data_IF_190094503367
#
_entry.id   IF_190094503367
#
_cell.length_a   1.000
_cell.length_b   1.000
_cell.length_c   1.000
_cell.angle_alpha   90.00
_cell.angle_beta   90.00
_cell.angle_gamma   90.00
#
_symmetry.space_group_name_H-M   'P 1'
#
loop_
_entity.id
_entity.type
_entity.pdbx_description
1 polymer ?
#
# COMPACT_ATOMS: atom_id res chain seq x y z
N UNK A 1 60.51 -74.64 -52.74
CA UNK A 1 58.86 -73.83 -52.91
C UNK A 1 58.10 -72.61 -51.36
N UNK A 2 58.52 -71.51 -51.41
CA UNK A 2 57.53 -71.01 -50.37
C UNK A 2 56.54 -69.94 -51.33
N UNK A 3 55.23 -70.03 -50.87
CA UNK A 3 54.88 -68.95 -51.29
C UNK A 3 54.43 -67.76 -50.40
N UNK A 4 54.80 -66.67 -50.57
CA UNK A 4 54.15 -65.45 -49.76
C UNK A 4 52.50 -65.62 -50.24
N UNK A 5 51.47 -65.44 -49.35
CA UNK A 5 50.63 -64.72 -48.96
C UNK A 5 50.11 -63.24 -48.95
N UNK A 6 50.10 -62.24 -49.37
CA UNK A 6 50.16 -61.15 -48.95
C UNK A 6 48.30 -60.83 -48.61
N UNK A 7 48.32 -60.48 -47.52
CA UNK A 7 46.88 -59.93 -47.30
C UNK A 7 47.05 -57.89 -47.28
N UNK A 8 46.32 -57.90 -48.12
CA UNK A 8 45.79 -56.86 -48.32
C UNK A 8 44.75 -55.67 -47.17
N UNK A 9 45.24 -55.54 -46.33
CA UNK A 9 44.31 -54.26 -45.58
C UNK A 9 43.54 -53.31 -45.98
N UNK A 10 42.34 -53.61 -46.09
CA UNK A 10 41.28 -52.39 -46.79
C UNK A 10 41.31 -51.40 -45.59
N UNK A 11 41.78 -50.51 -45.31
CA UNK A 11 41.10 -49.32 -44.47
C UNK A 11 40.01 -48.65 -44.32
N UNK A 12 39.04 -48.65 -43.66
CA UNK A 12 37.66 -48.23 -43.76
C UNK A 12 37.89 -46.84 -43.30
N UNK A 13 38.50 -45.99 -43.78
CA UNK A 13 38.30 -44.54 -43.93
C UNK A 13 36.85 -44.29 -43.29
N UNK A 14 36.66 -43.71 -42.06
CA UNK A 14 35.45 -43.56 -41.16
C UNK A 14 35.35 -41.82 -41.85
N UNK A 15 34.04 -41.12 -42.14
CA UNK A 15 34.03 -39.67 -42.55
C UNK A 15 34.00 -38.89 -41.74
N UNK A 16 34.75 -38.23 -41.90
CA UNK A 16 35.29 -37.05 -40.37
C UNK A 16 33.55 -36.22 -40.62
N UNK A 17 33.01 -35.84 -40.13
CA UNK A 17 31.78 -35.27 -39.77
C UNK A 17 32.75 -33.59 -39.34
N UNK A 18 32.28 -32.92 -40.82
CA UNK A 18 31.98 -31.26 -40.51
C UNK A 18 31.30 -30.66 -39.36
N UNK A 19 31.90 -30.73 -38.58
CA UNK A 19 31.26 -29.96 -37.51
C UNK A 19 31.50 -28.40 -38.40
N UNK A 20 29.89 -27.64 -38.43
CA UNK A 20 29.40 -26.84 -39.01
C UNK A 20 30.37 -25.34 -38.25
N UNK A 21 30.25 -24.18 -38.44
CA UNK A 21 30.72 -23.18 -37.86
C UNK A 21 29.75 -22.65 -36.64
N UNK A 22 30.20 -22.86 -34.94
CA UNK A 22 29.44 -22.66 -33.99
C UNK A 22 29.12 -21.04 -34.37
N UNK A 23 28.25 -20.21 -34.42
CA UNK A 23 27.87 -18.92 -34.12
C UNK A 23 27.81 -18.66 -32.80
N UNK A 24 28.48 -18.05 -31.87
CA UNK A 24 28.02 -17.57 -30.36
C UNK A 24 26.84 -16.27 -30.41
N UNK A 25 25.89 -16.60 -29.62
CA UNK A 25 25.04 -15.46 -29.51
C UNK A 25 25.23 -15.49 -27.81
N UNK A 26 25.05 -13.90 -27.76
CA UNK A 26 25.41 -13.59 -26.37
C UNK A 26 23.99 -12.89 -25.76
N UNK A 27 23.81 -13.24 -25.38
CA UNK A 27 22.21 -12.52 -24.01
C UNK A 27 22.31 -11.82 -22.73
N UNK A 28 22.09 -10.54 -22.64
CA UNK A 28 22.27 -9.91 -21.16
C UNK A 28 21.58 -10.40 -20.50
N UNK A 29 21.94 -10.92 -19.06
CA UNK A 29 20.49 -11.33 -18.43
C UNK A 29 20.85 -10.10 -17.44
N UNK A 30 19.68 -9.46 -16.84
CA UNK A 30 19.47 -8.52 -15.92
C UNK A 30 18.79 -8.79 -14.69
N UNK A 31 18.80 -8.41 -13.65
CA UNK A 31 18.01 -8.94 -12.33
C UNK A 31 17.91 -7.56 -11.68
N UNK A 32 16.78 -7.02 -10.91
CA UNK A 32 16.51 -5.99 -10.45
C UNK A 32 16.29 -6.64 -8.75
N UNK A 33 16.90 -6.26 -7.87
CA UNK A 33 16.78 -6.26 -6.01
C UNK A 33 16.13 -5.25 -5.80
N UNK A 34 14.54 -5.50 -5.10
CA UNK A 34 13.98 -4.09 -4.96
C UNK A 34 14.19 -4.14 -3.13
N UNK A 35 14.27 -3.18 -2.11
CA UNK A 35 14.01 -3.30 -1.18
C UNK A 35 12.38 -4.23 -0.33
N UNK A 36 12.43 -4.74 0.70
CA UNK A 36 11.20 -5.05 1.06
C UNK A 36 10.13 -3.57 1.25
N UNK A 37 8.89 -3.80 1.60
CA UNK A 37 7.95 -3.07 1.81
C UNK A 37 8.09 -3.31 3.32
N UNK A 38 7.51 -2.38 3.88
CA UNK A 38 7.75 -2.32 5.14
C UNK A 38 6.62 -1.02 6.13
N UNK A 39 5.63 -1.36 6.62
CA UNK A 39 4.54 -0.35 7.41
C UNK A 39 5.12 -0.80 8.87
N UNK A 40 4.78 0.45 9.34
CA UNK A 40 4.98 0.78 10.69
C UNK A 40 3.70 1.56 11.28
N UNK A 41 3.30 1.72 12.36
CA UNK A 41 2.05 3.04 13.27
C UNK A 41 3.29 3.92 13.70
N UNK A 42 2.60 4.95 13.54
CA UNK A 42 3.10 6.08 14.70
C UNK A 42 2.73 6.80 15.38
N UNK A 43 1.04 7.07 14.94
CA UNK A 43 0.08 8.24 15.95
C UNK A 43 -1.22 7.61 15.64
N UNK A 44 -1.76 7.82 16.17
CA UNK A 44 -3.51 7.42 16.25
C UNK A 44 -4.18 8.25 15.68
N UNK A 45 -5.41 7.99 15.03
CA UNK A 45 -6.42 8.71 14.49
C UNK A 45 -7.39 9.47 15.83
N UNK A 46 -7.36 10.59 16.19
CA UNK A 46 -7.98 11.38 17.25
C UNK A 46 -8.69 12.26 16.85
N UNK A 47 -9.85 12.79 17.37
CA UNK A 47 -10.97 13.20 17.13
C UNK A 47 -11.22 14.42 18.27
N UNK A 48 -10.53 14.39 19.39
CA UNK A 48 -10.26 15.70 20.45
C UNK A 48 -11.64 14.90 21.58
N UNK A 49 -12.62 15.62 22.42
CA UNK A 49 -13.50 15.51 22.78
C UNK A 49 -14.27 16.23 22.44
N UNK A 50 -15.82 15.00 22.58
CA UNK A 50 -16.93 15.50 21.51
C UNK A 50 -17.92 15.73 22.56
N UNK A 51 -18.78 16.49 23.02
CA UNK A 51 -20.57 16.93 23.34
C UNK A 51 -21.05 16.37 22.61
N UNK A 52 -22.12 15.87 23.07
CA UNK A 52 -22.85 15.26 22.65
C UNK A 52 -23.76 16.05 22.46
N UNK A 53 -25.34 15.43 21.80
CA UNK A 53 -26.12 16.77 21.79
C UNK A 53 -27.92 16.00 21.76
N UNK A 54 -28.98 16.02 22.00
CA UNK A 54 -30.11 15.56 21.59
C UNK A 54 -30.32 15.02 19.70
N UNK A 55 -29.59 15.36 19.35
CA UNK A 55 -29.18 15.51 17.49
C UNK A 55 -28.17 14.77 17.20
N UNK A 56 -27.91 14.20 16.18
CA UNK A 56 -26.73 13.23 15.54
C UNK A 56 -25.56 14.13 15.25
N UNK A 57 -24.32 14.29 15.02
CA UNK A 57 -23.45 15.31 14.33
C UNK A 57 -22.36 14.70 14.00
N UNK A 58 -21.27 15.03 12.99
CA UNK A 58 -20.35 14.05 12.73
C UNK A 58 -18.99 15.21 13.06
N UNK A 59 -17.92 14.69 13.06
CA UNK A 59 -16.75 15.13 13.11
C UNK A 59 -15.83 14.30 12.31
N UNK A 60 -14.77 15.40 11.15
CA UNK A 60 -14.24 15.00 10.32
C UNK A 60 -12.89 15.31 10.14
N UNK A 61 -11.92 14.73 10.65
CA UNK A 61 -10.30 14.67 10.67
C UNK A 61 -9.46 14.59 9.23
N UNK A 62 -9.24 15.53 8.86
CA UNK A 62 -8.84 15.47 7.42
C UNK A 62 -7.24 14.82 7.44
N UNK A 63 -7.19 14.46 6.42
CA UNK A 63 -5.75 13.53 5.75
C UNK A 63 -4.73 14.16 5.47
N UNK A 64 -4.72 15.67 5.53
CA UNK A 64 -3.94 16.16 5.30
C UNK A 64 -3.55 17.67 6.05
N UNK A 65 -4.48 18.03 7.11
CA UNK A 65 -4.17 18.95 7.65
C UNK A 65 -4.09 18.49 8.75
N UNK A 66 -4.92 17.21 9.46
CA UNK A 66 -4.83 16.88 10.38
C UNK A 66 -5.80 17.48 11.63
N UNK A 67 -7.15 18.79 10.92
CA UNK A 67 -7.76 19.51 11.29
C UNK A 67 -8.92 18.78 11.49
N UNK A 68 -10.08 18.97 12.39
CA UNK A 68 -11.28 19.01 12.80
C UNK A 68 -12.16 19.73 11.96
N UNK A 69 -13.45 19.36 10.93
CA UNK A 69 -14.41 19.70 10.72
C UNK A 69 -15.70 19.39 11.34
N UNK A 70 -16.47 20.11 12.14
CA UNK A 70 -17.54 19.24 13.31
C UNK A 70 -19.02 19.87 12.55
N UNK A 71 -19.94 19.06 11.93
CA UNK A 71 -21.50 19.13 11.46
C UNK A 71 -22.18 18.67 12.15
N UNK A 72 -23.36 19.29 12.46
CA UNK A 72 -24.58 19.09 13.56
C UNK A 72 -24.45 20.12 14.72
N UNK A 73 -24.69 19.94 15.70
CA UNK A 73 -25.24 20.73 16.97
C UNK A 73 -24.29 20.08 17.85
N UNK A 74 -23.27 19.20 18.00
CA UNK A 74 -22.65 18.36 18.74
C UNK A 74 -21.67 19.37 19.21
N UNK A 75 -20.42 19.68 20.03
CA UNK A 75 -19.19 20.67 20.95
C UNK A 75 -18.09 19.70 20.38
N UNK A 76 -16.85 19.98 19.42
CA UNK A 76 -15.40 19.48 19.42
C UNK A 76 -15.14 20.22 20.17
N UNK A 77 -13.80 19.30 20.97
CA UNK A 77 -12.82 20.33 21.66
C UNK A 77 -11.61 19.64 21.83
N UNK A 78 -10.61 20.39 21.94
CA UNK A 78 -9.62 19.93 21.93
C UNK A 78 -8.78 19.46 20.86
N UNK A 79 -7.32 18.86 20.50
CA UNK A 79 -6.81 18.74 19.29
C UNK A 79 -7.37 17.58 18.59
N UNK A 80 -7.75 17.67 17.53
CA UNK A 80 -7.17 16.54 16.03
C UNK A 80 -6.34 16.09 15.69
N UNK A 81 -6.42 15.14 15.27
CA UNK A 81 -4.58 14.29 14.78
C UNK A 81 -5.50 13.40 13.85
N UNK A 82 -4.51 13.30 12.80
CA UNK A 82 -4.86 12.32 11.49
C UNK A 82 -4.21 11.34 11.59
N UNK A 83 -4.38 9.33 11.62
CA UNK A 83 -3.39 8.37 11.90
C UNK A 83 -2.53 8.55 11.12
N UNK A 84 -1.09 8.03 11.61
CA UNK A 84 0.15 8.29 10.74
C UNK A 84 0.79 6.97 10.86
N UNK A 85 0.94 6.43 9.47
CA UNK A 85 1.71 5.10 9.55
C UNK A 85 3.18 5.43 8.54
N UNK A 86 4.29 4.97 8.81
CA UNK A 86 5.63 5.22 8.32
C UNK A 86 6.02 3.77 7.58
N UNK A 87 6.68 4.16 6.27
CA UNK A 87 7.83 2.38 6.01
C UNK A 87 8.56 3.09 5.02
N UNK A 88 9.18 1.62 4.58
CA UNK A 88 10.24 1.44 4.13
C UNK A 88 9.76 1.38 2.64
N UNK A 89 10.22 1.55 1.27
CA UNK A 89 10.60 0.42 0.38
C UNK A 89 11.40 1.06 -1.05
N UNK A 90 11.24 0.54 -2.28
CA UNK A 90 11.60 0.93 -3.28
C UNK A 90 11.47 2.30 -3.97
N UNK A 91 12.28 2.78 -4.30
CA UNK A 91 11.87 4.40 -5.02
C UNK A 91 11.42 4.02 -6.31
N UNK A 92 10.71 4.94 -6.92
CA UNK A 92 9.46 4.93 -8.21
C UNK A 92 9.19 3.24 -8.11
N UNK A 93 8.77 2.31 -7.09
CA UNK A 93 7.37 1.10 -7.22
C UNK A 93 6.45 1.66 -6.49
N UNK A 94 5.39 0.78 -7.56
CA UNK A 94 4.04 1.38 -7.42
C UNK A 94 3.82 0.31 -5.81
N UNK A 95 3.25 0.55 -4.89
CA UNK A 95 2.27 -0.01 -3.61
C UNK A 95 1.25 -0.17 -3.82
N UNK A 96 0.67 -1.43 -4.00
CA UNK A 96 -1.21 -0.98 -3.62
C UNK A 96 -1.28 -1.28 -2.23
N UNK A 97 -1.93 -0.14 -1.48
CA UNK A 97 -2.67 0.50 -0.35
C UNK A 97 -4.24 0.45 -0.12
N UNK A 98 -3.99 -0.74 0.90
CA UNK A 98 -6.02 -1.51 1.36
C UNK A 98 -5.74 -0.52 2.51
N UNK A 99 -6.88 0.54 3.32
CA UNK A 99 -7.53 0.49 4.13
C UNK A 99 -8.81 -0.06 4.49
N UNK A 100 -8.75 -0.31 5.95
CA UNK A 100 -10.33 -0.63 6.59
C UNK A 100 -11.16 0.66 5.96
N UNK A 101 -12.34 0.56 5.67
CA UNK A 101 -13.22 1.42 5.04
C UNK A 101 -14.33 1.93 6.08
N UNK A 102 -14.35 0.85 7.02
CA UNK A 102 -15.23 1.36 7.83
C UNK A 102 -15.19 0.66 9.08
N UNK A 103 -15.15 1.59 10.24
CA UNK A 103 -14.44 0.59 11.85
C UNK A 103 -15.87 1.49 13.06
N UNK A 104 -15.67 0.47 13.71
CA UNK A 104 -16.80 1.09 14.96
C UNK A 104 -15.75 1.12 16.33
N UNK A 105 -16.10 1.91 16.84
CA UNK A 105 -15.38 2.80 17.87
C UNK A 105 -16.79 2.58 18.99
N UNK A 106 -15.82 1.87 19.90
CA UNK A 106 -16.91 0.76 20.90
C UNK A 106 -16.67 1.99 21.68
N UNK A 107 -17.40 1.96 23.18
CA UNK A 107 -17.42 2.42 24.68
C UNK A 107 -18.59 2.18 25.78
N UNK A 108 -18.98 2.87 26.32
CA UNK A 108 -20.09 2.71 27.29
C UNK A 108 -21.86 2.75 26.57
N UNK A 109 -21.36 3.58 25.55
CA UNK A 109 -22.63 3.64 25.56
C UNK A 109 -22.73 2.70 23.48
N UNK A 110 -23.86 3.54 22.37
CA UNK A 110 -23.65 2.87 21.50
C UNK A 110 -22.69 2.53 20.66
N UNK A 111 -22.26 1.89 19.51
CA UNK A 111 -21.46 2.31 18.82
C UNK A 111 -21.07 3.48 18.18
N UNK A 112 -19.77 3.98 17.87
CA UNK A 112 -19.91 5.40 16.69
C UNK A 112 -18.74 4.65 15.56
N UNK A 113 -19.87 5.22 14.58
CA UNK A 113 -19.21 4.36 12.82
C UNK A 113 -18.20 5.75 12.57
N UNK A 114 -16.87 4.77 12.46
CA UNK A 114 -15.81 5.76 11.42
C UNK A 114 -16.25 4.95 10.32
N UNK A 115 -16.72 5.74 9.21
CA UNK A 115 -16.54 6.13 7.96
C UNK A 115 -15.72 6.79 6.81
N UNK A 116 -15.81 7.02 5.81
CA UNK A 116 -15.12 8.02 4.67
C UNK A 116 -13.67 8.28 5.40
N UNK A 117 -13.04 7.17 5.76
CA UNK A 117 -11.43 6.97 6.07
C UNK A 117 -10.64 6.93 4.70
N UNK A 118 -9.97 8.27 4.92
CA UNK A 118 -9.26 8.76 3.74
C UNK A 118 -7.63 8.57 4.01
N UNK A 119 -6.68 8.01 2.58
CA UNK A 119 -5.27 8.12 2.94
C UNK A 119 -4.75 9.71 2.15
N UNK A 120 -3.79 10.82 2.80
CA UNK A 120 -3.51 11.51 2.29
C UNK A 120 -2.39 11.63 1.61
N UNK A 121 -2.28 12.08 0.26
CA UNK A 121 -0.62 12.04 -0.56
C UNK A 121 0.01 13.18 -0.32
N UNK A 122 1.44 12.77 -0.04
CA UNK A 122 2.32 13.88 0.70
C UNK A 122 3.05 13.92 -0.22
N UNK A 123 4.60 14.85 0.39
CA UNK A 123 5.86 14.81 -0.83
C UNK A 123 6.59 13.40 -0.76
N UNK A 124 6.33 12.11 -0.22
CA UNK A 124 6.25 10.57 0.05
C UNK A 124 5.74 9.68 -1.19
N UNK A 125 4.90 9.72 -1.49
CA UNK A 125 4.15 9.16 -2.04
C UNK A 125 2.89 10.31 -3.09
N UNK A 126 3.07 9.44 -4.21
CA UNK A 126 2.10 9.98 -5.33
C UNK A 126 1.18 9.00 -5.75
N UNK A 127 -0.05 9.87 -6.01
CA UNK A 127 -1.54 8.69 -6.75
C UNK A 127 -0.72 8.38 -8.00
N UNK A 128 -1.15 6.66 -8.38
CA UNK A 128 -0.22 5.96 -9.31
C UNK A 128 -1.50 6.05 -10.67
N UNK A 129 -3.00 5.85 -9.54
CA UNK A 129 -3.92 5.40 -10.86
C UNK A 129 -5.03 4.62 -10.27
N UNK A 130 -5.87 4.69 -11.23
CA UNK A 130 -7.61 4.02 -10.89
C UNK A 130 -8.52 4.52 -9.63
N UNK A 131 -7.90 5.71 -9.04
CA UNK A 131 -9.31 6.17 -8.26
C UNK A 131 -9.34 7.51 -8.41
N UNK A 132 -10.91 7.50 -7.78
CA UNK A 132 -11.09 9.09 -8.67
C UNK A 132 -10.09 10.38 -7.87
N UNK A 133 -9.48 10.51 -8.68
CA UNK A 133 -8.27 11.16 -8.34
C UNK A 133 -8.64 13.15 -8.21
N UNK A 134 -9.29 13.27 -7.73
CA UNK A 134 -9.66 14.55 -7.00
C UNK A 134 -8.07 14.57 -5.73
N UNK A 135 -6.97 14.97 -6.34
CA UNK A 135 -6.26 15.77 -5.89
C UNK A 135 -5.86 16.01 -4.30
N UNK A 136 -6.57 15.01 -3.24
CA UNK A 136 -6.53 15.94 -1.96
C UNK A 136 -6.66 14.88 -0.95
N UNK A 137 -6.64 13.29 -1.17
CA UNK A 137 -7.37 12.14 -0.62
C UNK A 137 -8.53 11.67 -1.47
N UNK A 138 -8.12 10.84 -1.67
CA UNK A 138 -8.68 9.49 -1.97
C UNK A 138 -9.69 8.69 -0.92
N UNK A 139 -10.68 8.87 -1.37
CA UNK A 139 -11.59 8.00 -0.23
C UNK A 139 -11.78 6.39 -1.15
N UNK A 140 -11.18 5.73 -0.44
CA UNK A 140 -11.33 4.01 -0.51
C UNK A 140 -12.56 3.86 -0.28
N UNK A 141 -13.25 3.14 -1.41
CA UNK A 141 -14.31 2.94 -1.92
C UNK A 141 -14.15 1.15 -1.13
N UNK A 142 -15.42 0.81 -0.58
CA UNK A 142 -15.31 -0.64 0.13
C UNK A 142 -15.15 -1.65 -0.48
N UNK A 143 -14.37 -2.56 -0.48
CA UNK A 143 -14.00 -3.68 -0.66
C UNK A 143 -13.41 -4.00 -2.20
N UNK A 144 -13.05 -3.59 -3.24
CA UNK A 144 -12.48 -4.15 -4.11
C UNK A 144 -11.09 -3.34 -5.29
N UNK A 145 -11.22 -2.50 -4.78
CA UNK A 145 -10.02 -1.28 -5.06
C UNK A 145 -8.82 -1.05 -4.13
N UNK A 146 -7.96 -1.54 -3.87
CA UNK A 146 -6.94 -1.03 -3.27
C UNK A 146 -6.16 -0.39 -3.95
N UNK A 147 -5.69 0.97 -3.77
CA UNK A 147 -5.19 2.04 -5.00
C UNK A 147 -3.80 2.01 -4.61
N UNK A 148 -3.32 2.73 -6.04
CA UNK A 148 -2.15 2.49 -6.32
C UNK A 148 -1.26 3.76 -5.92
N UNK A 149 -0.57 3.82 -5.17
CA UNK A 149 1.19 4.85 -4.78
C UNK A 149 2.10 4.39 -5.16
N UNK A 150 2.79 5.22 -5.95
CA UNK A 150 4.73 5.21 -6.32
C UNK A 150 5.29 6.35 -5.11
N UNK A 151 5.97 5.48 -4.78
CA UNK A 151 7.35 6.01 -3.54
C UNK A 151 7.80 6.72 -4.15
N UNK A 152 7.93 7.96 -4.26
CA UNK A 152 8.42 9.26 -4.88
C UNK A 152 10.33 9.72 -3.77
N UNK A 153 10.10 9.34 -2.66
CA UNK A 153 11.73 9.55 -2.09
C UNK A 153 12.47 8.67 -2.40
N UNK A 154 13.56 9.18 -3.03
CA UNK A 154 15.25 8.75 -2.59
C UNK A 154 15.76 8.11 -2.18
N UNK A 155 15.16 8.31 -0.69
CA UNK A 155 15.39 7.17 0.44
C UNK A 155 14.48 5.95 0.42
N UNK A 156 13.39 6.04 0.21
CA UNK A 156 12.50 4.46 -0.05
C UNK A 156 11.23 4.91 1.29
N UNK A 157 11.50 5.81 1.80
CA UNK A 157 10.93 6.09 3.11
C UNK A 157 9.71 6.81 2.69
N UNK A 158 8.40 6.29 3.03
CA UNK A 158 7.48 6.67 3.00
C UNK A 158 6.80 7.26 4.19
N UNK A 159 5.48 8.13 4.14
CA UNK A 159 4.09 8.15 5.24
C UNK A 159 2.98 8.20 4.55
N UNK A 160 2.17 7.56 5.28
CA UNK A 160 0.38 7.72 4.96
C UNK A 160 -0.22 8.31 5.71
N UNK A 161 -0.77 9.49 5.76
CA UNK A 161 -1.36 10.14 6.49
C UNK A 161 -3.07 9.50 5.97
N UNK A 162 -3.62 9.79 7.26
CA UNK A 162 -4.84 8.83 7.00
C UNK A 162 -6.24 10.02 8.27
N UNK A 163 -6.64 10.03 7.36
CA UNK A 163 -8.62 10.87 8.00
C UNK A 163 -9.83 10.11 7.87
N UNK A 164 -10.34 10.78 8.65
CA UNK A 164 -11.95 10.06 8.30
C UNK A 164 -12.84 10.66 9.15
N UNK A 165 -14.35 10.38 9.30
CA UNK A 165 -15.48 11.01 9.74
C UNK A 165 -16.14 9.69 10.62
N UNK A 166 -16.26 10.72 11.70
CA UNK A 166 -16.81 9.62 13.27
C UNK A 166 -18.17 10.52 12.77
N UNK A 167 -19.17 9.40 12.71
CA UNK A 167 -20.57 9.48 13.20
C UNK A 167 -20.72 9.41 14.72
N UNK A 168 -21.94 10.78 15.29
CA UNK A 168 -21.79 10.40 16.72
C UNK A 168 -23.26 10.68 16.98
N UNK A 169 -23.61 9.80 17.51
CA UNK A 169 -25.21 9.33 17.56
C UNK A 169 -26.03 10.28 18.79
N UNK A 170 -27.19 10.48 18.35
CA UNK A 170 -28.06 11.38 19.31
C UNK A 170 -27.58 11.11 20.72
N UNK A 171 -27.71 12.09 22.10
CA UNK A 171 -27.24 11.40 23.12
C UNK A 171 -26.38 10.30 23.81
N UNK A 172 -24.88 10.38 22.66
CA UNK A 172 -24.33 9.58 22.85
C UNK A 172 -23.70 9.58 24.20
N UNK A 173 -23.58 8.37 25.00
CA UNK A 173 -22.85 8.17 26.04
C UNK A 173 -21.40 8.86 26.71
N UNK A 174 -21.43 9.50 27.78
CA UNK A 174 -20.12 9.96 27.81
C UNK A 174 -19.03 8.95 28.20
N UNK A 175 -17.87 8.78 27.69
CA UNK A 175 -16.33 7.94 28.60
C UNK A 175 -15.85 8.19 26.75
N UNK A 176 -14.71 6.91 26.92
CA UNK A 176 -13.90 6.64 26.22
C UNK A 176 -14.64 5.62 24.80
N UNK A 177 -14.08 6.29 23.95
CA UNK A 177 -14.12 4.92 22.79
C UNK A 177 -13.25 4.55 21.87
N UNK A 178 -13.06 3.56 21.52
CA UNK A 178 -11.52 3.22 20.66
C UNK A 178 -12.51 2.23 19.55
N UNK A 179 -11.52 2.33 18.61
CA UNK A 179 -11.53 1.07 17.23
C UNK A 179 -10.39 0.76 16.87
N UNK A 180 -10.53 0.16 15.67
CA UNK A 180 -9.04 -0.33 15.05
C UNK A 180 -9.22 0.17 13.56
N UNK A 181 -8.05 0.43 12.95
CA UNK A 181 -7.97 1.07 11.67
C UNK A 181 -6.74 -0.07 11.20
N UNK A 182 -7.08 -0.79 10.15
CA UNK A 182 -5.86 -2.07 9.65
C UNK A 182 -5.23 -1.27 8.12
N UNK A 183 -4.25 -1.56 7.98
CA UNK A 183 -3.43 -0.56 6.62
C UNK A 183 -3.02 -2.34 6.12
N UNK A 184 -2.87 -2.38 5.34
CA UNK A 184 -1.86 -3.26 4.24
C UNK A 184 -1.14 -2.65 3.18
N UNK A 185 -0.22 -2.75 2.83
CA UNK A 185 0.25 -2.43 1.72
C UNK A 185 1.44 -3.44 1.06
N UNK A 186 1.18 -3.45 -0.34
CA UNK A 186 2.37 -5.01 -1.02
C UNK A 186 2.46 -4.07 -2.73
N UNK A 187 3.87 -4.47 -2.81
CA UNK A 187 4.31 -4.17 -4.30
C UNK A 187 3.20 -4.53 -5.35
N UNK A 188 3.12 -3.98 -6.62
CA UNK A 188 2.24 -4.30 -7.55
C UNK A 188 3.48 -4.82 -8.60
#
# INVERSE_FOLDING_TARGET
>A
MAALLAVAALGWAAPAAARGPRIPATATAQATVVAPLTVVWVQNLVFGKIVPRPQPGTVVVSELTGSCTVTGPIIQVGKCQYAQFAGMGSKNMAARISLTSVANLTGPGAPMVLDQIKLGTNSTITFAGNGNANGNGVGLTKGANAERYTIITASGIYVLNIGGRLNVNANQAGGTYSGSITISVQYQ
#
